data_IF_604276303538
#
_entry.id   IF_604276303538
#
_cell.length_a   1.000
_cell.length_b   1.000
_cell.length_c   1.000
_cell.angle_alpha   90.00
_cell.angle_beta   90.00
_cell.angle_gamma   90.00
#
_symmetry.space_group_name_H-M   'P 1'
#
loop_
_entity.id
_entity.type
_entity.pdbx_description
1 polymer ?
#
# COMPACT_ATOMS: atom_id res chain seq x y z
N UNK A 1 32.39 79.74 -21.78
CA UNK A 1 31.19 80.17 -22.37
C UNK A 1 30.43 78.89 -22.27
N UNK A 2 29.63 78.87 -21.44
CA UNK A 2 28.70 80.10 -20.46
C UNK A 2 27.96 79.60 -19.43
N UNK A 3 28.70 79.92 -18.21
CA UNK A 3 27.22 79.69 -16.84
C UNK A 3 25.95 80.50 -16.85
N UNK A 4 24.91 80.00 -16.86
CA UNK A 4 23.83 80.39 -15.88
C UNK A 4 22.63 79.02 -15.27
N UNK A 5 23.14 78.95 -14.16
CA UNK A 5 21.92 78.85 -13.47
C UNK A 5 20.82 78.42 -13.88
N UNK A 6 20.06 77.59 -12.51
CA UNK A 6 19.44 78.59 -11.45
C UNK A 6 18.79 77.05 -10.30
N UNK A 7 18.70 76.50 -9.35
CA UNK A 7 17.79 76.82 -7.98
C UNK A 7 17.22 75.00 -8.55
N UNK A 8 18.01 74.35 -7.37
CA UNK A 8 17.13 74.36 -5.74
C UNK A 8 15.53 73.65 -5.92
N UNK A 9 15.43 72.22 -6.23
CA UNK A 9 14.45 71.98 -4.45
C UNK A 9 14.64 70.20 -4.47
N UNK A 10 14.64 70.09 -3.11
CA UNK A 10 15.22 68.81 -2.44
C UNK A 10 13.66 68.62 -2.58
N UNK A 11 13.05 66.94 -2.67
CA UNK A 11 12.02 66.17 -1.87
C UNK A 11 12.38 64.86 -2.25
N UNK A 12 12.37 64.14 -1.65
CA UNK A 12 12.07 62.77 -1.13
C UNK A 12 11.77 61.68 -2.12
N UNK A 13 12.48 60.27 -1.67
CA UNK A 13 12.09 59.17 -1.86
C UNK A 13 10.78 58.46 -2.71
N UNK A 14 10.82 57.52 -3.51
CA UNK A 14 10.47 56.22 -2.91
C UNK A 14 10.97 55.14 -3.57
N UNK A 15 11.30 53.78 -3.49
CA UNK A 15 11.19 53.13 -4.02
C UNK A 15 11.90 52.51 -5.13
N UNK A 16 13.11 51.61 -5.22
CA UNK A 16 13.47 50.30 -5.00
C UNK A 16 13.36 49.27 -5.89
N UNK A 17 14.37 49.27 -6.30
CA UNK A 17 14.84 48.69 -7.75
C UNK A 17 15.49 47.16 -7.36
N UNK A 18 15.31 46.16 -6.72
CA UNK A 18 16.34 44.97 -6.71
C UNK A 18 15.87 43.53 -7.40
N UNK A 19 16.72 44.35 -8.65
CA UNK A 19 16.91 42.83 -9.76
C UNK A 19 17.85 41.63 -9.12
N UNK A 20 17.50 41.10 -7.97
CA UNK A 20 17.86 39.78 -8.35
C UNK A 20 17.54 38.69 -6.90
N UNK A 21 16.13 38.31 -7.14
CA UNK A 21 15.48 37.03 -6.60
C UNK A 21 15.04 35.91 -7.99
N UNK A 22 15.96 34.68 -7.95
CA UNK A 22 15.12 34.04 -7.83
C UNK A 22 13.96 33.56 -7.85
N UNK A 23 13.06 33.56 -8.64
CA UNK A 23 11.58 32.63 -8.27
C UNK A 23 11.84 31.33 -7.13
N UNK A 24 11.65 32.01 -6.21
CA UNK A 24 11.90 30.93 -4.73
C UNK A 24 10.13 30.36 -5.00
N UNK A 25 10.57 28.72 -5.30
CA UNK A 25 8.92 28.32 -5.02
C UNK A 25 8.30 29.03 -4.30
N UNK A 26 7.05 29.02 -4.68
CA UNK A 26 6.40 30.05 -3.66
C UNK A 26 5.75 28.33 -2.35
N UNK A 27 6.01 29.42 -1.46
CA UNK A 27 6.17 28.17 -0.44
C UNK A 27 4.71 28.19 -0.55
N UNK A 28 3.95 26.05 -0.31
CA UNK A 28 2.90 25.88 -0.39
C UNK A 28 1.78 26.59 0.29
N UNK A 29 0.85 27.49 -0.04
CA UNK A 29 0.47 28.07 0.46
C UNK A 29 -0.40 27.60 2.34
N UNK A 30 -0.45 28.22 3.40
CA UNK A 30 -0.40 27.47 4.78
C UNK A 30 -1.72 26.87 4.77
N UNK A 31 -2.88 27.35 3.77
CA UNK A 31 -3.83 26.10 3.48
C UNK A 31 -3.55 24.77 3.00
N UNK A 32 -2.91 24.10 2.95
CA UNK A 32 -2.13 22.82 2.27
C UNK A 32 -1.42 22.24 3.43
N UNK A 33 -1.07 22.71 4.76
CA UNK A 33 0.02 22.05 5.60
C UNK A 33 -1.25 21.51 6.30
N UNK A 34 -1.91 21.08 6.62
CA UNK A 34 -3.07 20.30 7.21
C UNK A 34 -3.44 19.36 6.67
N UNK A 35 -3.23 18.91 5.39
CA UNK A 35 -3.79 17.64 4.48
C UNK A 35 -2.93 17.15 4.57
N UNK A 36 -1.47 17.39 4.07
CA UNK A 36 -0.43 16.33 3.95
C UNK A 36 -0.09 15.80 5.40
N UNK A 37 0.07 16.26 6.24
CA UNK A 37 0.50 15.74 7.53
C UNK A 37 -0.82 14.30 7.94
N UNK A 38 -1.92 14.31 7.51
CA UNK A 38 -2.93 13.93 7.76
C UNK A 38 -3.56 12.62 6.65
N UNK A 39 -2.69 13.03 5.35
CA UNK A 39 -2.79 11.77 4.47
C UNK A 39 -1.88 10.32 4.88
N UNK A 40 -0.68 10.91 5.61
CA UNK A 40 0.22 9.87 5.86
C UNK A 40 -0.17 9.22 7.50
N UNK A 41 -1.07 9.42 8.19
CA UNK A 41 -1.68 9.42 9.26
C UNK A 41 -2.41 8.17 8.94
N UNK A 42 -3.22 8.13 7.51
CA UNK A 42 -4.23 7.47 7.58
C UNK A 42 -4.05 6.10 6.60
N UNK A 43 -3.08 6.07 6.25
CA UNK A 43 -1.90 4.39 5.92
C UNK A 43 -1.98 3.31 7.09
N UNK A 44 -3.00 2.94 7.89
CA UNK A 44 -2.86 2.41 8.90
C UNK A 44 -4.49 1.84 8.65
N UNK A 45 -4.79 1.34 7.62
CA UNK A 45 -6.16 0.59 6.91
C UNK A 45 -6.24 -1.02 7.77
N UNK A 46 -6.89 -1.08 8.43
CA UNK A 46 -6.84 -2.74 8.93
C UNK A 46 -6.66 -4.05 8.00
N UNK A 47 -5.88 -3.81 7.06
CA UNK A 47 -6.06 -4.57 6.36
C UNK A 47 -5.86 -6.37 6.88
N UNK A 48 -6.96 -7.36 6.11
CA UNK A 48 -6.65 -8.62 6.70
C UNK A 48 -5.04 -9.23 6.41
N UNK A 49 -4.63 -10.17 6.76
CA UNK A 49 -3.09 -10.90 6.54
C UNK A 49 -3.88 -11.82 6.07
N UNK A 50 -2.93 -11.74 4.74
CA UNK A 50 -2.61 -13.38 4.06
C UNK A 50 -2.44 -14.36 4.71
N UNK A 51 -2.64 -15.67 3.89
CA UNK A 51 -2.54 -16.74 4.39
C UNK A 51 -1.82 -17.55 3.32
N UNK A 52 -0.43 -18.32 3.69
CA UNK A 52 0.14 -19.10 2.94
C UNK A 52 -0.08 -20.46 2.93
N UNK A 53 0.00 -21.27 1.79
CA UNK A 53 -0.46 -22.71 1.96
C UNK A 53 -0.34 -23.34 0.85
N UNK A 54 -0.14 -25.07 1.18
CA UNK A 54 -0.50 -26.13 -0.01
C UNK A 54 -1.83 -26.25 -0.34
N UNK A 55 -1.26 -26.45 -2.04
CA UNK A 55 -3.01 -26.84 -2.86
C UNK A 55 -2.95 -28.56 -2.78
N UNK A 56 -4.28 -29.24 -2.39
CA UNK A 56 -4.22 -30.47 -1.71
C UNK A 56 -5.06 -31.09 -3.00
N UNK A 57 -5.95 -30.14 -3.67
CA UNK A 57 -6.87 -30.85 -4.51
C UNK A 57 -7.29 -29.55 -5.28
N UNK A 58 -7.25 -29.92 -7.09
CA UNK A 58 -7.51 -29.09 -7.91
C UNK A 58 -8.98 -30.46 -8.45
N UNK A 59 -10.12 -30.62 -8.05
CA UNK A 59 -10.93 -31.22 -8.33
C UNK A 59 -12.19 -31.03 -8.92
N UNK A 60 -12.56 -29.12 -8.42
CA UNK A 60 -13.62 -28.55 -8.44
C UNK A 60 -13.50 -27.33 -9.69
N UNK A 61 -14.36 -26.82 -10.14
CA UNK A 61 -14.16 -25.65 -11.33
C UNK A 61 -13.71 -24.57 -10.70
N UNK A 62 -13.38 -23.98 -11.08
CA UNK A 62 -12.65 -22.44 -10.67
C UNK A 62 -12.58 -22.25 -9.09
N UNK A 63 -11.93 -23.64 -8.40
CA UNK A 63 -11.69 -23.19 -7.20
C UNK A 63 -10.82 -24.27 -6.63
N UNK A 64 -9.90 -23.95 -5.58
CA UNK A 64 -8.91 -25.07 -5.01
C UNK A 64 -8.89 -25.09 -3.87
N UNK A 65 -8.98 -26.04 -3.06
CA UNK A 65 -8.81 -26.72 -1.81
C UNK A 65 -7.29 -26.44 -1.33
N UNK A 66 -6.91 -25.52 -0.32
CA UNK A 66 -5.52 -25.38 0.06
C UNK A 66 -5.37 -25.50 1.69
N UNK A 67 -4.48 -26.21 1.75
CA UNK A 67 -3.79 -26.46 3.42
C UNK A 67 -2.87 -25.17 3.92
N UNK A 68 -3.80 -24.88 4.63
CA UNK A 68 -2.65 -23.75 5.56
C UNK A 68 -1.98 -24.40 7.23
N UNK A 69 -0.91 -24.50 7.09
CA UNK A 69 -0.24 -25.02 9.16
C UNK A 69 -0.11 -23.88 9.21
N UNK A 70 -0.23 -23.96 10.67
CA UNK A 70 0.17 -23.29 11.60
C UNK A 70 0.67 -24.10 12.75
N UNK A 71 1.64 -23.29 13.34
CA UNK A 71 2.28 -23.88 14.87
C UNK A 71 1.78 -23.03 15.84
N UNK A 72 0.51 -23.80 16.62
CA UNK A 72 0.22 -22.94 18.62
C UNK A 72 0.86 -23.68 18.99
N UNK A 73 0.98 -22.94 20.37
CA UNK A 73 1.34 -23.14 21.73
C UNK A 73 0.13 -23.86 22.23
N UNK A 74 0.29 -25.29 23.08
CA UNK A 74 -0.54 -25.48 23.73
C UNK A 74 -0.78 -24.72 24.70
N UNK A 75 -1.86 -24.16 25.37
CA UNK A 75 -1.73 -23.65 26.47
C UNK A 75 -1.63 -24.18 28.32
N UNK A 76 -1.94 -25.38 28.41
CA UNK A 76 -1.88 -26.09 29.29
C UNK A 76 -0.22 -26.68 29.38
N UNK A 77 0.48 -27.39 28.12
CA UNK A 77 1.92 -27.81 28.43
C UNK A 77 2.83 -27.46 27.91
N UNK A 78 2.37 -26.26 27.01
CA UNK A 78 3.67 -24.96 26.16
C UNK A 78 3.84 -26.00 25.21
N UNK A 79 3.77 -27.06 24.60
CA UNK A 79 3.97 -28.09 23.89
C UNK A 79 3.89 -27.03 22.18
N UNK A 80 4.62 -27.23 21.47
CA UNK A 80 4.14 -26.60 19.75
C UNK A 80 3.76 -27.86 19.35
N UNK A 81 2.33 -27.88 18.36
CA UNK A 81 1.95 -28.42 17.81
C UNK A 81 1.21 -27.78 16.53
N UNK A 82 1.51 -28.68 15.60
CA UNK A 82 1.07 -28.30 14.05
C UNK A 82 -0.70 -28.56 13.79
N UNK A 83 -1.16 -26.98 13.79
CA UNK A 83 -2.43 -27.00 13.48
C UNK A 83 -3.24 -26.85 11.84
N UNK A 84 -3.68 -27.73 11.24
CA UNK A 84 -3.73 -27.40 9.48
C UNK A 84 -5.07 -27.43 9.54
N UNK A 85 -5.44 -26.13 8.89
CA UNK A 85 -6.81 -26.02 8.50
C UNK A 85 -7.43 -25.75 7.17
N UNK A 86 -8.49 -26.16 6.15
CA UNK A 86 -8.37 -26.24 4.68
C UNK A 86 -9.01 -25.11 4.49
N UNK A 87 -8.91 -24.30 3.20
CA UNK A 87 -9.69 -22.97 2.97
C UNK A 87 -10.06 -23.91 1.28
N UNK A 88 -11.25 -23.37 0.88
CA UNK A 88 -11.34 -23.01 -0.26
C UNK A 88 -11.51 -22.21 -0.91
N UNK A 89 -10.21 -21.75 -1.78
CA UNK A 89 -10.17 -20.63 -2.43
C UNK A 89 -10.64 -20.52 -3.90
N UNK A 90 -11.16 -19.27 -4.19
CA UNK A 90 -11.36 -18.71 -5.98
C UNK A 90 -10.08 -18.84 -6.95
N UNK A 91 -9.76 -19.33 -7.78
CA UNK A 91 -9.08 -19.20 -9.26
C UNK A 91 -10.08 -19.18 -10.29
N UNK A 92 -9.96 -17.68 -11.19
CA UNK A 92 -10.84 -17.80 -12.13
C UNK A 92 -9.94 -18.54 -13.86
N UNK A 93 -8.68 -18.47 -13.36
CA UNK A 93 -8.21 -19.63 -14.79
C UNK A 93 -7.55 -21.12 -14.89
N UNK A 94 -7.96 -21.31 -13.44
CA UNK A 94 -7.76 -22.71 -12.92
C UNK A 94 -6.39 -23.23 -13.19
N UNK A 95 -5.04 -22.28 -13.35
CA UNK A 95 -3.33 -22.38 -13.24
C UNK A 95 -3.01 -23.31 -12.05
N UNK A 96 -3.89 -23.67 -10.99
CA UNK A 96 -3.09 -23.86 -10.00
C UNK A 96 -3.47 -25.74 -9.90
N UNK A 97 -1.87 -26.34 -9.86
CA UNK A 97 -1.73 -27.37 -10.11
C UNK A 97 -1.99 -27.85 -8.45
N UNK A 98 -1.68 -29.55 -8.15
CA UNK A 98 -1.76 -30.30 -7.09
C UNK A 98 -0.12 -30.15 -6.48
N UNK A 99 -0.27 -29.18 -5.08
CA UNK A 99 0.93 -29.38 -4.66
C UNK A 99 1.97 -28.05 -4.76
N UNK A 100 1.33 -26.94 -5.68
CA UNK A 100 1.52 -25.77 -5.36
C UNK A 100 1.74 -24.89 -4.40
N UNK A 101 2.64 -24.30 -3.49
CA UNK A 101 2.64 -23.04 -2.84
C UNK A 101 2.00 -21.95 -3.13
N UNK A 102 1.02 -21.45 -2.62
CA UNK A 102 -0.03 -20.28 -3.10
C UNK A 102 -0.37 -19.22 -1.88
N UNK A 103 -0.18 -18.10 -2.19
CA UNK A 103 -0.19 -16.81 -1.35
C UNK A 103 -2.42 -16.71 -1.43
N UNK A 104 -2.35 -16.29 -0.56
CA UNK A 104 -4.23 -16.46 -0.44
C UNK A 104 -4.67 -14.93 0.19
N UNK A 105 -5.30 -13.95 -0.98
CA UNK A 105 -5.99 -13.32 0.05
C UNK A 105 -7.33 -13.33 0.28
N UNK A 106 -8.02 -12.83 1.57
CA UNK A 106 -9.05 -12.76 1.64
C UNK A 106 -10.13 -11.64 0.82
N UNK A 107 -11.67 -12.16 0.64
CA UNK A 107 -12.39 -11.68 -0.51
C UNK A 107 -13.44 -11.37 -0.23
N UNK A 108 -14.33 -11.13 -0.42
CA UNK A 108 -15.50 -10.96 -0.17
C UNK A 108 -16.43 -12.02 -0.22
N UNK A 109 -17.74 -12.69 0.15
CA UNK A 109 -18.09 -14.40 0.43
C UNK A 109 -18.49 -14.64 -1.25
N UNK A 110 -17.63 -15.18 -2.28
CA UNK A 110 -18.19 -15.48 -3.48
C UNK A 110 -18.69 -16.89 -3.60
N UNK A 111 -18.93 -18.02 -2.05
CA UNK A 111 -20.16 -18.95 -2.12
C UNK A 111 -20.14 -19.11 -0.59
N UNK A 112 -20.69 -20.28 -0.03
CA UNK A 112 -21.03 -20.28 0.94
C UNK A 112 -19.90 -20.49 2.28
N UNK A 113 -18.91 -21.00 1.58
CA UNK A 113 -17.35 -21.75 1.78
C UNK A 113 -16.00 -20.76 1.21
N UNK A 114 -16.47 -20.65 0.16
CA UNK A 114 -15.70 -19.26 -0.84
C UNK A 114 -15.24 -18.25 -0.18
N UNK A 115 -14.42 -17.93 0.27
CA UNK A 115 -14.00 -16.56 0.90
C UNK A 115 -12.53 -16.09 0.89
N UNK A 116 -11.60 -16.71 -0.06
CA UNK A 116 -10.30 -16.66 -0.20
C UNK A 116 -10.37 -16.63 -1.85
N UNK A 117 -9.37 -16.13 -2.31
CA UNK A 117 -8.55 -15.64 -3.62
C UNK A 117 -7.15 -16.33 -3.64
N UNK A 118 -6.91 -16.73 -4.86
CA UNK A 118 -5.54 -16.96 -4.89
C UNK A 118 -5.03 -15.86 -5.42
N UNK A 119 -3.94 -15.07 -4.76
CA UNK A 119 -3.50 -13.97 -5.60
C UNK A 119 -2.07 -14.23 -6.34
N UNK A 120 -1.00 -15.00 -5.64
CA UNK A 120 0.38 -15.60 -6.49
C UNK A 120 0.38 -17.02 -5.88
N UNK A 121 1.43 -17.24 -6.96
CA UNK A 121 1.94 -18.77 -6.82
C UNK A 121 3.29 -18.49 -6.40
N UNK A 122 3.80 -18.91 -5.20
CA UNK A 122 5.12 -18.41 -5.26
C UNK A 122 5.88 -19.80 -5.43
N UNK A 123 5.78 -20.98 -5.68
CA UNK A 123 6.26 -22.36 -5.57
C UNK A 123 5.29 -22.98 -6.45
N UNK A 124 5.74 -23.36 -7.75
CA UNK A 124 5.40 -24.06 -8.36
C UNK A 124 5.49 -25.88 -7.87
N UNK A 125 5.03 -27.12 -7.99
CA UNK A 125 5.19 -27.79 -7.70
C UNK A 125 5.83 -28.81 -9.36
N UNK A 126 7.00 -29.15 -9.37
CA UNK A 126 7.16 -29.72 -10.16
C UNK A 126 6.67 -31.35 -10.03
N UNK A 127 5.99 -32.20 -10.85
CA UNK A 127 5.41 -33.24 -10.81
C UNK A 127 6.30 -34.55 -12.21
#
# INVERSE_FOLDING_TARGET
>A
MIALLKCCANVENDEGRCWSKQPTKPAPSTAGRKEAAAFASRQSSGAMKPLFGKIVSNKMQKSVLVEVARIVKDPKYGKYYKKTKKFMAHDEEDVCNIGDFVRLSPTRPLSKRKRWNVEEITRKAEV
#
